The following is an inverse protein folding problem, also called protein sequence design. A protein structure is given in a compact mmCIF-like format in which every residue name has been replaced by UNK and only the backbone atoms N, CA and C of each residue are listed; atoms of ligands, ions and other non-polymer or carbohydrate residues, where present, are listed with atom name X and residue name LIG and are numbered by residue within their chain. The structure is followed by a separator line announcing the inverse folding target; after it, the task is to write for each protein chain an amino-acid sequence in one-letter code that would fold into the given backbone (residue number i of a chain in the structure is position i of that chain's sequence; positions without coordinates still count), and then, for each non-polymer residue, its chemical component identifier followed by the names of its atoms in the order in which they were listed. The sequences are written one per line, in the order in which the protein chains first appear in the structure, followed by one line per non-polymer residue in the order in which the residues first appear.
data_IF_785984166584
#
_entry.id   IF_785984166584
#
_cell.length_a   1.000
_cell.length_b   1.000
_cell.length_c   1.000
_cell.angle_alpha   90.00
_cell.angle_beta   90.00
_cell.angle_gamma   90.00
#
_symmetry.space_group_name_H-M   'P 1'
#
loop_
_entity.id
_entity.type
_entity.pdbx_description
1 polymer ?
#
# COMPACT_ATOMS: atom_id res chain seq x y z
N UNK A 1 -19.43 24.30 20.84
CA UNK A 1 -18.90 23.38 20.51
C UNK A 1 -17.66 23.53 19.24
N UNK A 2 -16.40 23.01 19.76
CA UNK A 2 -15.69 23.54 18.68
C UNK A 2 -15.21 22.28 17.84
N UNK A 3 -16.05 23.06 16.68
CA UNK A 3 -15.86 21.82 14.98
C UNK A 3 -13.49 22.02 15.69
N UNK A 4 -13.22 20.56 16.14
CA UNK A 4 -12.02 20.06 15.38
C UNK A 4 -11.72 19.25 14.03
N UNK A 5 -11.51 20.58 12.94
CA UNK A 5 -11.47 19.93 12.01
C UNK A 5 -10.14 18.54 12.63
N UNK A 6 -10.56 17.86 12.10
CA UNK A 6 -9.61 16.78 12.00
C UNK A 6 -8.97 16.98 10.85
N UNK A 7 -7.24 17.68 11.57
CA UNK A 7 -6.24 17.82 10.58
C UNK A 7 -6.47 16.37 10.32
N UNK A 8 -6.71 15.87 8.46
CA UNK A 8 -6.56 15.30 8.18
C UNK A 8 -5.26 15.44 7.32
N UNK A 9 -3.98 15.15 8.34
CA UNK A 9 -2.66 15.42 7.94
C UNK A 9 -2.67 14.54 6.90
N UNK A 10 -2.62 15.52 5.15
CA UNK A 10 -2.03 14.70 4.03
C UNK A 10 -0.99 14.12 4.41
N UNK A 11 -1.02 13.20 5.01
CA UNK A 11 0.12 11.88 5.21
C UNK A 11 0.58 12.15 3.72
N UNK A 12 1.60 13.02 3.42
CA UNK A 12 2.84 12.93 2.08
C UNK A 12 3.77 11.82 2.60
N UNK A 13 3.51 10.68 2.79
CA UNK A 13 4.07 9.16 2.97
C UNK A 13 4.97 9.30 1.45
N UNK A 14 6.55 9.46 2.09
CA UNK A 14 7.42 8.94 0.43
C UNK A 14 7.67 7.60 0.31
N UNK A 15 7.90 7.81 -1.17
CA UNK A 15 8.33 5.89 -0.71
C UNK A 15 9.64 6.27 -1.82
N UNK A 16 11.01 4.88 -1.89
CA UNK A 16 12.01 4.94 -2.79
C UNK A 16 11.45 4.45 -4.46
N UNK A 17 11.93 5.07 -5.77
CA UNK A 17 11.77 4.93 -6.96
C UNK A 17 12.74 3.01 -6.76
N UNK A 18 12.66 2.72 -8.20
CA UNK A 18 13.64 1.35 -8.60
C UNK A 18 15.13 2.18 -8.32
N UNK A 19 15.36 3.43 -8.08
CA UNK A 19 16.55 4.01 -9.06
C UNK A 19 16.86 4.45 -7.49
N UNK A 20 16.27 4.73 -6.48
CA UNK A 20 16.79 4.99 -4.66
C UNK A 20 16.30 6.54 -4.50
N UNK A 21 15.69 6.39 -6.24
CA UNK A 21 15.07 8.29 -5.57
C UNK A 21 14.16 8.60 -4.39
N UNK A 22 13.87 9.31 -3.67
CA UNK A 22 12.38 9.58 -2.65
C UNK A 22 11.33 10.55 -3.98
N UNK A 23 10.23 9.87 -4.20
CA UNK A 23 8.62 10.51 -4.20
C UNK A 23 8.03 10.24 -3.21
N UNK A 24 6.69 11.26 -3.49
CA UNK A 24 5.83 11.80 -2.89
C UNK A 24 4.81 9.90 -3.50
N UNK A 25 4.09 9.65 -2.62
CA UNK A 25 3.36 8.37 -2.80
C UNK A 25 2.51 8.44 -3.54
N UNK A 26 1.90 8.33 -4.91
CA UNK A 26 0.72 8.44 -5.61
C UNK A 26 -0.13 7.80 -4.48
N UNK A 27 -1.89 7.80 -4.62
CA UNK A 27 -3.22 7.57 -4.09
C UNK A 27 -3.07 6.66 -5.15
N UNK A 28 -2.76 6.38 -6.16
CA UNK A 28 -2.89 4.90 -7.11
C UNK A 28 -1.82 4.10 -7.35
N UNK A 29 -1.06 3.23 -6.79
CA UNK A 29 -0.03 2.55 -6.97
C UNK A 29 0.13 1.20 -7.92
N UNK A 30 0.70 1.18 -8.89
CA UNK A 30 1.08 -0.02 -9.46
C UNK A 30 1.48 -1.23 -8.72
N UNK A 31 1.73 -2.38 -9.48
CA UNK A 31 2.03 -3.91 -8.77
C UNK A 31 3.22 -3.29 -7.85
N UNK A 32 4.52 -2.89 -8.69
CA UNK A 32 5.70 -2.73 -8.08
C UNK A 32 5.74 -1.86 -7.08
N UNK A 33 4.89 -0.26 -7.34
CA UNK A 33 4.83 0.39 -6.29
C UNK A 33 4.14 0.08 -4.89
N UNK A 34 2.93 -0.62 -4.64
CA UNK A 34 2.65 -1.54 -3.50
C UNK A 34 3.23 -2.42 -3.40
N UNK A 35 4.01 -3.45 -3.72
CA UNK A 35 5.41 -4.17 -3.39
C UNK A 35 6.22 -3.15 -2.27
N UNK A 36 6.56 -2.32 -3.14
CA UNK A 36 7.71 -1.01 -2.05
C UNK A 36 6.95 -0.56 -1.41
N UNK A 37 5.92 -0.34 -1.25
CA UNK A 37 4.93 0.56 0.15
C UNK A 37 5.09 -0.36 1.12
N UNK A 38 4.44 -1.85 0.56
CA UNK A 38 4.25 -2.76 1.84
C UNK A 38 5.59 -3.35 2.27
N UNK A 39 7.35 -2.65 1.81
CA UNK A 39 8.60 -3.44 1.54
C UNK A 39 8.69 -4.92 1.53
N UNK A 40 8.21 -5.57 1.08
CA UNK A 40 8.07 -7.08 0.14
C UNK A 40 9.67 -7.43 -0.47
N UNK A 41 10.03 -5.66 -0.89
CA UNK A 41 11.24 -5.64 -1.60
C UNK A 41 12.53 -5.80 -0.61
N UNK A 42 12.25 -5.82 0.58
CA UNK A 42 13.58 -5.98 1.86
C UNK A 42 13.38 -7.59 2.43
N UNK A 43 12.22 -8.11 1.92
CA UNK A 43 11.88 -9.72 2.83
C UNK A 43 12.32 -10.64 1.77
N UNK A 44 13.17 -10.45 0.76
CA UNK A 44 13.69 -11.17 -0.73
C UNK A 44 12.84 -12.04 -0.71
N UNK A 45 11.13 -11.97 -0.92
CA UNK A 45 10.47 -12.04 -1.79
C UNK A 45 10.83 -12.83 -3.16
N UNK A 46 11.04 -13.85 -3.54
CA UNK A 46 11.16 -13.62 -4.85
C UNK A 46 10.81 -13.61 -5.79
N UNK A 47 9.04 -13.80 -5.58
CA UNK A 47 7.75 -13.07 -6.57
C UNK A 47 6.64 -11.99 -6.13
N UNK A 48 7.05 -10.64 -5.54
CA UNK A 48 6.37 -9.66 -4.70
C UNK A 48 4.77 -9.63 -5.17
N UNK A 49 4.81 -9.58 -6.60
CA UNK A 49 3.53 -9.60 -7.64
C UNK A 49 2.47 -10.98 -7.23
N UNK A 50 3.08 -12.22 -6.43
CA UNK A 50 2.18 -13.21 -5.72
C UNK A 50 2.06 -13.40 -4.81
N UNK A 51 2.70 -12.84 -3.84
CA UNK A 51 2.71 -12.30 -2.38
C UNK A 51 1.37 -11.51 -2.49
N UNK A 52 1.60 -10.27 -3.37
CA UNK A 52 -0.19 -9.04 -3.38
C UNK A 52 -0.99 -9.82 -3.79
N UNK A 53 -0.96 -10.37 -4.84
CA UNK A 53 -2.53 -11.71 -5.63
C UNK A 53 -2.71 -12.85 -4.49
N UNK A 54 -1.64 -13.03 -3.06
CA UNK A 54 -2.89 -13.56 -2.19
C UNK A 54 -3.32 -13.13 -1.31
N UNK A 55 -2.28 -11.68 -1.22
CA UNK A 55 -3.39 -10.56 0.08
C UNK A 55 -4.73 -10.32 -0.72
N UNK A 56 -4.70 -10.30 -2.11
CA UNK A 56 -6.11 -9.66 -2.11
C UNK A 56 -7.15 -11.18 -1.98
N UNK A 57 -6.59 -12.16 -2.44
CA UNK A 57 -7.09 -13.55 -2.21
C UNK A 57 -8.18 -13.74 -0.68
N UNK A 58 -6.96 -14.00 -0.17
CA UNK A 58 -7.14 -14.37 1.32
C UNK A 58 -7.37 -13.48 2.29
N UNK A 59 -6.24 -12.10 2.04
CA UNK A 59 -6.56 -11.27 3.41
C UNK A 59 -7.56 -10.19 2.77
N UNK A 60 -8.11 -9.93 1.95
CA UNK A 60 -9.08 -9.09 1.60
C UNK A 60 -8.42 -7.68 1.17
N UNK A 61 -7.43 -7.53 0.43
CA UNK A 61 -6.33 -6.46 -0.03
C UNK A 61 -7.22 -6.00 -1.04
N UNK A 62 -7.77 -4.78 -1.31
CA UNK A 62 -8.34 -4.35 -2.08
C UNK A 62 -7.21 -3.50 -3.14
N UNK A 63 -7.84 -3.92 -4.56
CA UNK A 63 -7.44 -3.23 -5.84
C UNK A 63 -8.13 -2.68 -7.07
N UNK A 64 -8.31 -2.00 -7.60
CA UNK A 64 -8.86 -1.14 -8.57
C UNK A 64 -8.58 -1.37 -9.99
N UNK A 65 -9.05 -1.88 -10.67
CA UNK A 65 -9.13 -2.43 -12.04
C UNK A 65 -8.88 -0.73 -12.90
N UNK A 66 -8.50 -0.10 -13.51
CA UNK A 66 -8.32 0.92 -14.51
C UNK A 66 -7.29 0.83 -15.55
N UNK A 67 -8.59 1.05 -16.63
CA UNK A 67 -7.87 0.37 -18.02
C UNK A 67 -7.62 -1.07 -17.89
N UNK A 68 -6.45 -1.76 -18.75
CA UNK A 68 -5.59 -2.63 -18.69
C UNK A 68 -4.83 -2.61 -17.44
N UNK A 69 -4.93 -2.07 -16.42
CA UNK A 69 -3.85 -2.39 -14.98
C UNK A 69 -4.58 -2.35 -14.04
N UNK A 70 -3.99 -3.32 -13.24
CA UNK A 70 -4.65 -3.24 -11.59
C UNK A 70 -3.76 -2.26 -10.79
N UNK A 71 -4.64 -1.74 -10.19
CA UNK A 71 -4.16 -0.54 -9.46
C UNK A 71 -4.24 -1.04 -7.82
N UNK A 72 -3.62 -0.16 -6.98
CA UNK A 72 -3.57 -0.46 -5.77
C UNK A 72 -4.15 1.23 -4.98
N UNK A 73 -5.10 1.42 -4.25
CA UNK A 73 -5.25 2.79 -3.95
C UNK A 73 -4.26 2.59 -2.31
N UNK A 74 -4.07 3.78 -2.11
CA UNK A 74 -2.82 4.04 -1.00
C UNK A 74 -3.99 3.98 0.25
N UNK A 75 -4.69 4.46 0.39
CA UNK A 75 -6.07 3.86 1.30
C UNK A 75 -6.21 2.78 1.98
N UNK A 76 -6.19 1.92 0.70
CA UNK A 76 -6.47 0.51 0.78
C UNK A 76 -5.33 -0.02 1.42
N UNK A 77 -3.88 -0.15 1.55
CA UNK A 77 -2.75 -0.95 1.37
C UNK A 77 -2.80 -0.21 3.24
N UNK A 78 -3.10 1.00 3.61
CA UNK A 78 -3.33 1.47 4.76
C UNK A 78 -4.14 0.69 5.66
N UNK A 79 -5.45 0.58 5.43
CA UNK A 79 -6.18 -0.42 5.89
C UNK A 79 -5.67 -1.98 6.00
N UNK A 80 -5.09 -2.73 4.81
CA UNK A 80 -4.51 -3.55 5.22
C UNK A 80 -3.38 -3.56 5.82
N UNK A 81 -2.77 -2.46 5.94
CA UNK A 81 -1.57 -2.75 7.50
C UNK A 81 -2.59 -3.09 8.67
N UNK A 82 -3.23 -1.83 8.69
CA UNK A 82 -3.74 -1.67 10.35
C UNK A 82 -4.61 -2.91 10.39
N UNK A 83 -5.30 -3.87 9.61
CA UNK A 83 -5.90 -5.26 9.70
C UNK A 83 -4.59 -6.34 9.84
N UNK A 84 -3.94 -6.22 9.77
CA UNK A 84 -2.48 -7.16 9.58
C UNK A 84 -2.63 -6.80 11.03
N UNK A 85 -2.12 -5.60 11.73
CA UNK A 85 -1.82 -5.53 13.03
C UNK A 85 -3.17 -5.90 14.15
N UNK A 86 -4.02 -5.84 13.69
CA UNK A 86 -5.17 -6.14 14.69
C UNK A 86 -5.49 -7.79 14.58
N UNK A 87 -4.84 -8.39 13.38
CA UNK A 87 -4.85 -9.66 13.72
C UNK A 87 -3.59 -10.58 14.08
N UNK A 88 -2.14 -10.30 14.14
CA UNK A 88 -1.19 -10.18 14.50
C UNK A 88 -0.46 -9.03 15.19
N UNK A 89 -0.89 -8.57 16.52
CA UNK A 89 -0.39 -8.04 17.55
C UNK A 89 1.08 -8.85 17.92
N UNK A 90 1.94 -8.72 17.49
CA UNK A 90 3.22 -9.14 17.54
C UNK A 90 4.35 -7.74 18.31
#
# INVERSE_FOLDING_TARGET
MKNEAKTELFNCSWMPDAKGSMHPTPDLLTLDEAARYLRLDIIHTKHPGETLRRYRNESGLRAVQVGRQVLFPRAELQKFIKKQMELNPR
#
